data_IF_379335586237
#
_entry.id   IF_379335586237
#
_cell.length_a   1.000
_cell.length_b   1.000
_cell.length_c   1.000
_cell.angle_alpha   90.00
_cell.angle_beta   90.00
_cell.angle_gamma   90.00
#
_symmetry.space_group_name_H-M   'P 1'
#
loop_
_entity.id
_entity.type
_entity.pdbx_description
1 polymer ?
#
# COMPACT_ATOMS: atom_id res chain seq x y z
N UNK A 1 -32.74 -30.73 50.19
CA UNK A 1 -31.68 -31.07 50.87
C UNK A 1 -30.66 -29.88 50.02
N UNK A 2 -29.72 -28.75 50.62
CA UNK A 2 -29.33 -28.59 51.60
C UNK A 2 -28.09 -29.52 52.19
N UNK A 3 -26.66 -28.88 52.07
CA UNK A 3 -26.55 -27.44 52.79
C UNK A 3 -25.46 -27.02 51.79
N UNK A 4 -24.79 -25.38 52.14
CA UNK A 4 -23.53 -24.74 52.43
C UNK A 4 -22.38 -25.58 51.85
N UNK A 5 -21.64 -24.72 51.79
CA UNK A 5 -20.29 -23.32 52.80
C UNK A 5 -19.48 -23.20 52.51
N UNK A 6 -18.50 -22.13 52.49
CA UNK A 6 -18.28 -21.05 52.21
C UNK A 6 -16.23 -20.79 51.81
N UNK A 7 -16.80 -19.23 50.91
CA UNK A 7 -15.79 -18.57 52.13
C UNK A 7 -14.41 -18.67 52.01
N UNK A 8 -13.52 -18.10 51.92
CA UNK A 8 -13.65 -16.34 51.44
C UNK A 8 -12.08 -16.14 50.67
N UNK A 9 -12.32 -15.00 50.10
CA UNK A 9 -11.61 -13.78 50.14
C UNK A 9 -9.94 -13.66 50.01
N UNK A 10 -9.02 -13.25 49.38
CA UNK A 10 -8.18 -12.13 49.73
C UNK A 10 -7.24 -11.47 48.49
N UNK A 11 -7.13 -10.24 48.65
CA UNK A 11 -6.65 -9.24 47.70
C UNK A 11 -5.27 -8.78 47.75
N UNK A 12 -5.56 -8.34 45.94
CA UNK A 12 -4.63 -7.04 45.57
C UNK A 12 -2.95 -7.84 45.90
N UNK A 13 -2.03 -7.59 44.82
CA UNK A 13 -1.09 -6.47 44.35
C UNK A 13 -0.24 -6.89 43.47
N UNK A 14 0.03 -5.86 42.30
CA UNK A 14 0.95 -5.85 41.61
C UNK A 14 2.65 -6.53 41.58
N UNK A 15 3.08 -7.12 40.80
CA UNK A 15 4.66 -7.01 40.34
C UNK A 15 4.97 -7.32 38.72
N UNK A 16 5.11 -5.90 38.41
CA UNK A 16 6.23 -6.07 37.02
C UNK A 16 7.14 -7.13 36.90
N UNK A 17 7.34 -7.84 35.52
CA UNK A 17 7.98 -9.17 35.30
C UNK A 17 8.92 -8.63 33.87
N UNK A 18 9.93 -8.35 34.24
CA UNK A 18 10.97 -7.42 32.95
C UNK A 18 11.50 -8.99 32.88
N UNK A 19 11.38 -9.61 31.55
CA UNK A 19 12.34 -10.61 31.09
C UNK A 19 13.95 -9.70 31.22
N UNK A 20 14.84 -10.13 32.06
CA UNK A 20 16.36 -9.81 32.56
C UNK A 20 16.53 -10.83 31.41
N UNK A 21 17.37 -10.56 30.62
CA UNK A 21 18.34 -10.91 29.66
C UNK A 21 20.24 -10.58 29.76
N UNK A 22 20.01 -11.23 31.01
CA UNK A 22 21.20 -11.41 31.68
C UNK A 22 22.70 -11.44 30.39
N UNK A 23 23.11 -10.26 30.03
CA UNK A 23 24.47 -9.95 29.24
C UNK A 23 25.57 -9.84 30.81
N UNK A 24 26.84 -10.71 30.37
CA UNK A 24 27.89 -11.29 31.10
C UNK A 24 28.60 -10.36 30.90
N UNK A 25 29.14 -8.85 31.42
CA UNK A 25 30.03 -8.44 30.68
C UNK A 25 31.32 -8.70 31.32
N UNK A 26 32.66 -9.30 30.56
CA UNK A 26 33.99 -9.49 30.99
C UNK A 26 34.53 -8.10 31.15
N UNK A 27 34.75 -7.50 32.99
CA UNK A 27 35.67 -6.42 32.79
C UNK A 27 37.16 -6.71 32.07
N UNK A 28 38.06 -5.49 32.16
CA UNK A 28 39.29 -5.73 31.94
C UNK A 28 39.16 -5.69 30.58
N UNK A 29 39.85 -4.65 29.96
CA UNK A 29 41.28 -3.94 29.93
C UNK A 29 40.86 -2.76 29.54
N UNK A 30 41.83 -1.85 30.36
CA UNK A 30 41.99 -0.49 30.00
C UNK A 30 43.34 -0.66 29.11
N UNK A 31 43.04 0.00 27.22
CA UNK A 31 43.52 0.17 26.56
C UNK A 31 43.25 1.30 26.10
N UNK A 32 43.88 2.60 25.52
CA UNK A 32 43.46 3.43 25.23
C UNK A 32 42.37 4.29 24.20
N UNK A 33 41.74 4.86 25.10
CA UNK A 33 40.95 5.85 24.49
C UNK A 33 41.77 6.90 23.62
N UNK A 34 42.44 6.39 22.90
CA UNK A 34 42.40 6.50 21.20
C UNK A 34 41.33 7.06 20.34
N UNK A 35 40.73 8.87 19.88
CA UNK A 35 39.71 9.12 20.16
C UNK A 35 38.80 8.73 18.39
N UNK A 36 38.21 7.48 18.93
CA UNK A 36 37.07 7.67 17.88
C UNK A 36 36.26 9.18 17.31
N UNK A 37 35.92 9.77 17.08
CA UNK A 37 35.96 10.62 15.93
C UNK A 37 34.37 10.26 16.43
N UNK A 38 33.96 10.85 17.58
CA UNK A 38 32.40 11.32 17.25
C UNK A 38 31.90 11.33 16.24
N UNK A 39 31.75 10.44 15.35
CA UNK A 39 30.29 11.38 14.06
C UNK A 39 30.01 12.46 14.01
N UNK A 40 30.19 13.45 13.83
CA UNK A 40 29.83 15.13 14.05
C UNK A 40 27.72 14.36 14.38
N UNK A 41 27.01 15.23 15.34
CA UNK A 41 25.84 14.46 15.26
C UNK A 41 24.92 14.14 13.77
N UNK A 42 25.40 15.19 13.19
CA UNK A 42 25.36 15.21 11.15
C UNK A 42 25.50 14.06 10.47
N UNK A 43 26.61 13.87 11.03
CA UNK A 43 27.04 12.64 10.08
C UNK A 43 26.19 11.55 10.52
N UNK A 44 26.05 11.17 12.13
CA UNK A 44 25.39 10.03 12.08
C UNK A 44 23.85 9.88 11.71
N UNK A 45 23.36 11.38 11.85
CA UNK A 45 21.99 11.42 11.07
C UNK A 45 21.80 11.36 9.66
N UNK A 46 23.30 11.33 8.82
CA UNK A 46 22.93 11.48 7.20
C UNK A 46 23.09 10.03 7.18
N UNK A 47 23.70 9.06 8.08
CA UNK A 47 23.67 7.41 8.09
C UNK A 47 22.44 6.79 8.24
N UNK A 48 21.74 7.44 9.33
CA UNK A 48 20.35 7.00 9.85
C UNK A 48 19.50 7.19 8.46
N UNK A 49 19.02 8.38 8.13
CA UNK A 49 18.18 8.59 6.73
C UNK A 49 18.97 7.93 5.29
N UNK A 50 19.78 7.64 5.11
CA UNK A 50 20.70 6.47 4.25
C UNK A 50 20.46 5.29 4.56
N UNK A 51 20.29 4.92 5.27
CA UNK A 51 19.63 3.43 5.95
C UNK A 51 18.26 3.15 5.69
N UNK A 52 17.44 4.13 6.18
CA UNK A 52 16.10 4.20 6.00
C UNK A 52 15.93 4.56 4.68
N UNK A 53 16.76 4.99 3.95
CA UNK A 53 16.47 5.48 1.93
C UNK A 53 16.70 3.96 1.18
N UNK A 54 17.46 3.45 1.77
CA UNK A 54 18.03 1.92 1.52
C UNK A 54 16.76 0.93 2.03
N UNK A 55 16.30 1.13 2.73
CA UNK A 55 14.78 0.26 3.77
C UNK A 55 14.06 0.38 2.87
N UNK A 56 13.59 2.21 2.47
CA UNK A 56 12.30 1.89 1.64
C UNK A 56 12.55 1.44 0.33
N UNK A 57 13.52 1.53 -0.11
CA UNK A 57 14.10 1.22 -1.72
C UNK A 57 13.62 -0.21 -1.61
N UNK A 58 14.00 -1.24 -0.43
CA UNK A 58 13.04 -2.85 -0.21
C UNK A 58 12.19 -2.47 -0.31
N UNK A 59 10.77 -1.75 0.15
CA UNK A 59 9.69 -2.04 -0.14
C UNK A 59 8.95 -1.83 -1.06
N UNK A 60 7.58 -2.43 -1.64
CA UNK A 60 7.13 -2.61 -2.88
C UNK A 60 7.23 -1.49 -3.38
N UNK A 61 7.53 -0.82 -4.01
CA UNK A 61 7.48 0.77 -4.98
C UNK A 61 5.63 0.95 -4.81
N UNK A 62 5.06 1.93 -4.94
CA UNK A 62 4.03 2.61 -4.84
C UNK A 62 3.75 3.50 -5.53
N UNK A 63 3.01 3.81 -5.94
CA UNK A 63 2.12 5.23 -6.99
C UNK A 63 2.35 5.99 -6.02
N UNK A 64 3.14 7.47 -6.55
CA UNK A 64 2.85 8.41 -5.98
C UNK A 64 2.34 8.84 -6.13
N UNK A 65 1.67 10.26 -5.95
CA UNK A 65 0.76 11.33 -6.04
C UNK A 65 1.26 13.29 -5.54
N UNK A 66 1.22 13.86 -6.21
CA UNK A 66 1.63 15.15 -6.14
C UNK A 66 0.10 15.69 -5.57
N UNK A 67 -1.41 16.06 -6.05
CA UNK A 67 -2.94 15.75 -5.56
C UNK A 67 -3.19 14.59 -5.31
N UNK A 68 -4.68 14.77 -5.08
CA UNK A 68 -5.02 13.73 -4.55
C UNK A 68 -5.96 13.72 -5.61
N UNK A 69 -5.98 12.27 -6.05
CA UNK A 69 -6.69 11.90 -7.27
C UNK A 69 -8.39 12.34 -7.42
N UNK A 70 -8.17 12.68 -8.95
CA UNK A 70 -9.03 13.05 -9.21
C UNK A 70 -10.99 11.84 -9.26
N UNK A 71 -12.23 12.31 -8.95
CA UNK A 71 -12.71 10.75 -8.86
C UNK A 71 -13.29 11.03 -10.30
N UNK A 72 -13.30 9.31 -11.08
CA UNK A 72 -13.56 9.08 -11.89
C UNK A 72 -15.31 7.75 -11.84
N UNK A 73 -16.40 8.48 -11.50
CA UNK A 73 -17.39 7.34 -11.39
C UNK A 73 -17.83 6.28 -11.93
N UNK A 74 -17.57 7.07 -13.25
CA UNK A 74 -17.99 5.94 -14.44
C UNK A 74 -16.77 4.84 -15.24
N UNK A 75 -15.39 5.14 -14.30
CA UNK A 75 -13.95 3.96 -14.58
C UNK A 75 -14.49 2.51 -13.54
N UNK A 76 -14.43 1.55 -14.78
CA UNK A 76 -14.31 0.79 -13.86
C UNK A 76 -12.22 0.02 -14.34
N UNK A 77 -12.00 -1.14 -13.56
CA UNK A 77 -10.65 -1.57 -13.46
C UNK A 77 -10.94 -3.08 -13.37
N UNK A 78 -10.17 -3.40 -14.37
CA UNK A 78 -10.04 -4.68 -14.11
C UNK A 78 -8.45 -5.18 -13.51
N UNK A 79 -8.11 -5.62 -12.75
CA UNK A 79 -6.46 -5.87 -12.13
C UNK A 79 -6.37 -7.44 -12.96
N UNK A 80 -5.29 -7.72 -13.56
CA UNK A 80 -4.94 -8.90 -13.58
C UNK A 80 -3.39 -8.94 -14.31
N UNK A 81 -3.07 -10.17 -14.28
CA UNK A 81 -1.53 -10.59 -14.59
C UNK A 81 -1.30 -11.42 -15.64
N UNK A 82 -2.86 -11.00 -16.26
CA UNK A 82 -2.77 -11.70 -17.56
C UNK A 82 -2.37 -10.79 -19.02
N UNK A 83 -1.39 -11.00 -20.64
CA UNK A 83 -0.90 -10.13 -20.95
C UNK A 83 -2.29 -9.91 -22.16
N UNK A 84 -3.08 -9.48 -21.74
CA UNK A 84 -4.34 -9.35 -22.83
C UNK A 84 -4.03 -8.43 -23.46
N UNK A 85 -4.59 -8.73 -24.88
CA UNK A 85 -4.63 -7.53 -25.80
C UNK A 85 -5.89 -6.66 -25.69
N UNK A 86 -5.87 -5.64 -26.55
CA UNK A 86 -7.03 -4.39 -26.48
C UNK A 86 -8.13 -4.84 -27.36
N UNK A 87 -8.06 -5.99 -28.00
CA UNK A 87 -8.60 -6.55 -28.78
C UNK A 87 -9.36 -7.50 -28.04
N UNK A 88 -8.91 -8.51 -27.68
CA UNK A 88 -9.44 -9.49 -26.58
C UNK A 88 -10.18 -9.18 -25.15
N UNK A 89 -10.25 -7.51 -24.90
CA UNK A 89 -11.12 -7.15 -23.95
C UNK A 89 -12.08 -6.34 -24.46
N UNK A 90 -11.68 -6.11 -25.90
CA UNK A 90 -13.08 -5.59 -26.62
C UNK A 90 -14.01 -6.42 -26.77
N UNK A 91 -13.31 -7.38 -27.51
CA UNK A 91 -14.36 -9.03 -27.31
C UNK A 91 -15.34 -9.40 -26.48
N UNK A 92 -14.22 -9.49 -25.19
CA UNK A 92 -15.01 -9.70 -23.70
C UNK A 92 -15.91 -9.04 -23.50
N UNK A 93 -15.87 -7.39 -23.73
CA UNK A 93 -17.06 -6.65 -23.39
C UNK A 93 -18.50 -6.62 -24.40
N UNK A 94 -18.23 -6.81 -26.01
CA UNK A 94 -19.19 -6.95 -26.63
C UNK A 94 -20.05 -8.28 -26.33
N UNK A 95 -18.93 -9.09 -25.55
CA UNK A 95 -19.85 -10.55 -24.91
C UNK A 95 -20.83 -10.33 -24.33
N UNK A 96 -20.59 -9.32 -23.31
CA UNK A 96 -21.59 -8.69 -22.39
C UNK A 96 -22.20 -7.92 -22.26
N UNK A 97 -21.88 -7.38 -23.08
CA UNK A 97 -22.45 -6.08 -23.50
C UNK A 97 -22.71 -5.83 -25.54
N UNK A 98 -23.70 -6.52 -25.93
CA UNK A 98 -23.53 -6.36 -27.06
C UNK A 98 -24.17 -4.70 -27.98
N UNK A 99 -23.50 -4.38 -28.72
CA UNK A 99 -23.75 -3.33 -29.33
C UNK A 99 -22.74 -1.64 -28.24
N UNK A 100 -22.41 -2.28 -27.29
CA UNK A 100 -21.96 -1.26 -26.33
C UNK A 100 -21.10 -0.15 -26.98
N UNK A 101 -20.12 -0.99 -27.82
CA UNK A 101 -19.19 -0.03 -28.65
C UNK A 101 -19.94 1.19 -29.36
N UNK A 102 -20.85 0.65 -30.40
CA UNK A 102 -21.29 1.56 -31.67
C UNK A 102 -23.13 2.47 -31.01
N UNK A 103 -23.40 2.10 -29.58
CA UNK A 103 -24.22 2.49 -29.05
C UNK A 103 -23.58 3.63 -28.48
N UNK A 104 -22.40 3.79 -27.55
CA UNK A 104 -21.13 4.75 -27.14
C UNK A 104 -21.99 4.41 -25.90
N UNK A 105 -21.96 3.39 -25.46
CA UNK A 105 -22.33 2.43 -23.57
C UNK A 105 -20.79 2.57 -22.91
N UNK A 106 -20.01 2.17 -23.78
CA UNK A 106 -18.62 2.06 -23.24
C UNK A 106 -17.79 3.03 -24.18
N UNK A 107 -17.42 4.37 -23.32
CA UNK A 107 -16.83 5.10 -24.29
C UNK A 107 -14.77 5.55 -24.88
N UNK A 108 -14.43 4.44 -23.43
CA UNK A 108 -13.07 4.17 -23.82
C UNK A 108 -12.43 3.24 -22.62
N UNK A 109 -11.19 2.37 -23.62
CA UNK A 109 -10.35 1.33 -22.67
C UNK A 109 -9.34 1.67 -22.57
N UNK A 110 -8.31 1.07 -21.67
CA UNK A 110 -7.07 1.76 -21.59
C UNK A 110 -6.22 0.57 -21.01
N UNK A 111 -5.25 0.82 -21.12
CA UNK A 111 -4.19 -0.01 -20.17
C UNK A 111 -3.62 0.33 -19.35
N UNK A 112 -3.33 0.16 -18.22
CA UNK A 112 -2.01 1.06 -16.98
C UNK A 112 -1.10 -0.24 -17.05
N UNK A 113 0.17 -0.26 -17.14
CA UNK A 113 1.02 -1.28 -16.48
C UNK A 113 1.70 -0.41 -15.23
N UNK A 114 1.38 -1.35 -14.01
CA UNK A 114 1.27 -0.80 -12.69
C UNK A 114 2.79 -0.80 -12.23
N UNK A 115 3.53 -1.79 -12.50
CA UNK A 115 4.71 -2.17 -12.59
C UNK A 115 5.49 -0.75 -13.18
N UNK A 116 5.42 -0.30 -14.39
CA UNK A 116 6.02 0.73 -14.67
C UNK A 116 5.81 2.45 -13.86
N UNK A 117 4.64 2.47 -13.64
CA UNK A 117 3.78 3.18 -12.37
C UNK A 117 4.85 3.40 -11.70
N UNK A 118 4.26 2.50 -10.67
CA UNK A 118 4.78 2.11 -9.77
C UNK A 118 6.46 2.18 -9.34
N UNK A 119 7.08 1.54 -10.56
CA UNK A 119 8.27 0.54 -10.12
C UNK A 119 7.96 -0.73 -10.21
N UNK A 120 8.82 -1.54 -10.46
CA UNK A 120 8.69 -3.53 -10.40
C UNK A 120 8.69 -3.68 -9.12
N UNK A 121 7.13 -4.21 -9.00
CA UNK A 121 7.12 -4.51 -7.47
C UNK A 121 5.84 -5.43 -7.84
N UNK A 122 5.83 -6.83 -8.66
CA UNK A 122 4.92 -7.69 -8.87
C UNK A 122 3.28 -7.49 -8.71
N UNK A 123 3.23 -6.35 -9.15
CA UNK A 123 1.72 -5.51 -9.15
C UNK A 123 1.16 -5.90 -10.11
N UNK A 124 -0.16 -5.87 -10.34
CA UNK A 124 -1.23 -6.54 -11.46
C UNK A 124 -1.48 -5.35 -12.34
N UNK A 125 -1.26 -5.30 -13.29
CA UNK A 125 -1.48 -4.99 -14.36
C UNK A 125 -3.14 -4.02 -14.17
N UNK A 126 -3.61 -3.46 -14.89
CA UNK A 126 -5.30 -2.84 -14.85
C UNK A 126 -5.64 -2.21 -16.12
N UNK A 127 -6.79 -3.40 -16.59
CA UNK A 127 -7.30 -2.35 -17.29
C UNK A 127 -9.01 -1.39 -17.19
N UNK A 128 -8.55 -0.05 -17.71
CA UNK A 128 -9.28 0.59 -17.37
C UNK A 128 -10.45 0.50 -18.71
N UNK A 129 -11.59 0.73 -18.15
CA UNK A 129 -12.68 0.25 -18.75
C UNK A 129 -13.98 2.39 -18.67
N UNK A 130 -13.96 3.46 -19.06
CA UNK A 130 -14.86 3.93 -18.88
C UNK A 130 -16.50 3.82 -20.01
N UNK A 131 -17.13 3.76 -19.08
CA UNK A 131 -18.73 3.90 -19.74
C UNK A 131 -19.20 5.49 -19.22
N UNK A 132 -20.54 5.59 -19.93
CA UNK A 132 -21.12 6.93 -20.30
C UNK A 132 -22.40 7.05 -19.05
N UNK A 133 -22.83 5.81 -18.79
CA UNK A 133 -24.16 5.88 -17.63
C UNK A 133 -23.61 4.85 -16.62
N UNK A 134 -24.09 5.12 -15.34
CA UNK A 134 -24.27 4.05 -14.31
C UNK A 134 -24.95 2.84 -14.36
N UNK A 135 -25.94 2.99 -15.05
CA UNK A 135 -26.67 0.90 -15.68
C UNK A 135 -25.69 0.24 -16.23
N UNK A 136 -24.79 0.73 -17.34
CA UNK A 136 -24.24 0.38 -17.98
C UNK A 136 -22.56 -0.38 -17.07
N UNK A 137 -22.01 1.01 -15.89
CA UNK A 137 -21.26 0.64 -15.22
C UNK A 137 -21.88 -0.67 -14.25
N UNK A 138 -22.97 -0.39 -13.68
CA UNK A 138 -23.77 -1.55 -12.67
C UNK A 138 -24.15 -2.82 -13.39
N UNK A 139 -24.05 -2.99 -14.25
CA UNK A 139 -24.52 -4.15 -15.00
C UNK A 139 -22.78 -4.98 -15.23
N UNK A 140 -21.84 -4.10 -15.46
CA UNK A 140 -20.31 -4.22 -15.58
C UNK A 140 -19.93 -4.88 -14.30
N UNK A 141 -20.06 -3.94 -12.95
CA UNK A 141 -19.73 -4.50 -11.82
C UNK A 141 -20.69 -5.56 -11.55
N UNK A 142 -21.71 -6.08 -11.87
CA UNK A 142 -21.87 -7.31 -11.62
C UNK A 142 -21.99 -8.76 -12.41
N UNK A 143 -21.73 -8.40 -13.86
CA UNK A 143 -21.12 -9.28 -14.60
C UNK A 143 -20.06 -9.72 -14.75
N UNK A 144 -18.79 -8.84 -14.57
CA UNK A 144 -17.34 -9.20 -14.67
C UNK A 144 -17.33 -9.09 -16.43
N UNK A 145 -16.40 -9.42 -16.85
CA UNK A 145 -15.79 -9.60 -18.55
C UNK A 145 -14.79 -10.61 -18.33
N UNK A 146 -15.31 -11.71 -19.84
CA UNK A 146 -14.42 -12.78 -19.81
C UNK A 146 -13.37 -12.93 -20.98
N UNK A 147 -12.12 -12.60 -20.91
CA UNK A 147 -11.24 -12.36 -22.22
C UNK A 147 -10.16 -13.32 -22.13
N UNK A 148 -10.63 -14.37 -23.33
CA UNK A 148 -10.56 -15.49 -23.48
C UNK A 148 -10.80 -16.91 -22.89
N UNK A 149 -11.86 -15.98 -22.08
CA UNK A 149 -13.15 -16.98 -21.83
C UNK A 149 -12.54 -17.02 -20.06
N UNK A 150 -11.65 -16.56 -19.78
CA UNK A 150 -11.15 -16.82 -18.40
C UNK A 150 -12.33 -15.36 -17.39
N UNK A 151 -12.64 -15.35 -16.54
CA UNK A 151 -14.05 -14.73 -15.87
C UNK A 151 -12.77 -13.63 -14.69
N UNK A 152 -13.02 -12.62 -14.98
CA UNK A 152 -12.75 -11.54 -14.20
C UNK A 152 -13.69 -10.42 -13.54
N UNK A 153 -13.76 -10.44 -12.55
CA UNK A 153 -14.66 -8.84 -11.62
C UNK A 153 -13.90 -8.27 -11.38
N UNK A 154 -14.97 -7.04 -12.22
CA UNK A 154 -14.37 -5.37 -12.27
C UNK A 154 -14.83 -4.79 -11.00
N UNK A 155 -13.88 -3.68 -10.94
CA UNK A 155 -14.25 -2.97 -9.70
C UNK A 155 -14.26 -1.39 -9.96
N UNK A 156 -15.10 -0.71 -9.03
CA UNK A 156 -14.82 0.50 -8.97
C UNK A 156 -13.18 1.59 -9.24
N UNK A 157 -12.63 1.96 -10.50
CA UNK A 157 -11.71 2.47 -10.71
C UNK A 157 -11.41 3.07 -9.50
N UNK A 158 -12.27 4.26 -8.77
CA UNK A 158 -12.02 5.17 -7.47
C UNK A 158 -11.37 4.33 -6.59
N UNK A 159 -11.70 3.33 -6.14
CA UNK A 159 -12.11 2.53 -4.84
C UNK A 159 -10.42 1.89 -4.90
N UNK A 160 -9.91 1.19 -5.56
CA UNK A 160 -8.46 1.19 -6.25
C UNK A 160 -7.54 1.95 -5.87
N UNK A 161 -7.31 3.19 -6.71
CA UNK A 161 -6.92 4.36 -6.87
C UNK A 161 -7.01 5.15 -5.52
N UNK A 162 -8.04 5.49 -4.38
CA UNK A 162 -7.51 5.82 -3.45
C UNK A 162 -7.37 4.54 -2.55
N UNK A 163 -7.37 3.58 -2.63
CA UNK A 163 -6.26 1.96 -2.04
C UNK A 163 -4.80 2.83 -2.26
N UNK A 164 -4.36 2.82 -3.04
CA UNK A 164 -3.15 3.46 -3.62
C UNK A 164 -2.83 4.66 -3.03
N UNK A 165 -3.96 5.48 -2.79
CA UNK A 165 -3.56 7.02 -2.63
C UNK A 165 -3.44 6.90 -1.17
N UNK A 166 -4.12 6.29 -0.47
CA UNK A 166 -4.06 5.87 1.08
C UNK A 166 -2.71 5.64 1.67
N UNK A 167 -2.02 4.62 0.33
CA UNK A 167 -1.03 4.09 1.11
C UNK A 167 0.15 4.83 0.69
N UNK A 168 0.22 5.91 -0.40
CA UNK A 168 1.31 6.98 -0.60
C UNK A 168 1.20 8.23 0.60
N UNK A 169 -0.08 8.38 1.26
CA UNK A 169 0.00 9.36 2.40
C UNK A 169 0.53 8.44 3.08
N UNK A 170 0.47 7.49 3.59
CA UNK A 170 0.94 6.67 4.82
C UNK A 170 2.37 6.53 4.93
N UNK A 171 2.99 6.46 3.65
CA UNK A 171 4.66 6.32 3.40
C UNK A 171 5.26 8.25 3.47
N UNK A 172 3.94 8.70 3.00
CA UNK A 172 4.88 10.13 3.13
C UNK A 172 4.73 10.69 4.54
N UNK A 173 3.54 10.67 5.38
CA UNK A 173 3.74 10.88 6.95
C UNK A 173 4.58 10.25 7.64
N UNK A 174 5.20 8.52 7.76
CA UNK A 174 6.19 7.96 7.95
C UNK A 174 7.46 9.04 7.66
N UNK A 175 7.90 8.86 6.12
CA UNK A 175 9.18 9.66 5.92
C UNK A 175 8.94 10.93 6.76
N UNK A 176 7.67 11.82 6.32
CA UNK A 176 8.25 13.10 7.65
C UNK A 176 8.35 12.62 9.20
N UNK A 177 7.44 11.85 9.44
CA UNK A 177 7.97 11.60 10.91
C UNK A 177 9.45 11.71 11.21
N UNK A 178 10.01 10.53 10.49
CA UNK A 178 11.42 10.48 10.66
C UNK A 178 12.50 11.28 10.29
N UNK A 179 11.98 12.56 9.38
CA UNK A 179 12.75 13.21 9.09
C UNK A 179 13.02 14.27 9.98
N UNK A 180 11.49 14.54 10.78
CA UNK A 180 11.52 15.72 11.86
C UNK A 180 12.01 14.77 13.51
N UNK A 181 12.10 13.38 13.34
CA UNK A 181 13.04 12.96 14.72
C UNK A 181 14.41 12.98 14.48
N UNK A 182 14.76 13.12 13.42
CA UNK A 182 15.94 12.90 12.84
C UNK A 182 16.52 14.90 12.54
N UNK A 183 15.68 15.77 12.98
CA UNK A 183 16.25 17.51 13.33
C UNK A 183 16.42 17.78 11.40
N UNK A 184 15.87 17.22 10.50
CA UNK A 184 15.59 17.53 9.20
C UNK A 184 14.39 18.69 8.95
N UNK A 185 15.26 19.33 8.88
CA UNK A 185 14.10 20.80 8.39
C UNK A 185 13.13 20.19 6.82
N UNK A 186 12.02 20.24 7.00
CA UNK A 186 10.91 20.01 6.17
C UNK A 186 11.47 21.39 4.79
N UNK A 187 11.85 20.35 3.55
CA UNK A 187 12.03 20.79 2.46
C UNK A 187 10.21 21.36 1.94
N UNK A 188 10.18 22.12 1.71
CA UNK A 188 9.14 22.90 1.01
C UNK A 188 8.45 21.90 -0.23
N UNK A 189 9.21 20.82 -0.94
CA UNK A 189 9.09 20.40 -2.11
C UNK A 189 8.86 18.69 -1.79
N UNK A 190 7.30 18.55 -0.75
CA UNK A 190 7.01 17.03 -1.11
C UNK A 190 5.38 17.14 -0.61
#
# INVERSE_FOLDING_TARGET
MAEEGAGQLTQRSLSSGALLVNLEIPEDTQAGILGRPIKSSKQYLRHVIAEYETLDRELPCIRKFSTPPAAQPLCLCMETSEDFTHLEVLEALEAELPGAMESGCVSSIRFENVNVICGTAGRRDRWLITVTDFQTRSCLLRSGISPRGLAHSLVRHDELLLGDYRLHLRRALVRRHMLQALGAEPTEED
#
